data_IF_422103461718
#
_entry.id   IF_422103461718
#
_cell.length_a   1.000
_cell.length_b   1.000
_cell.length_c   1.000
_cell.angle_alpha   90.00
_cell.angle_beta   90.00
_cell.angle_gamma   90.00
#
_symmetry.space_group_name_H-M   'P 1'
#
loop_
_entity.id
_entity.type
_entity.pdbx_description
1 polymer ?
#
# COMPACT_ATOMS: atom_id res chain seq x y z
N UNK A 1 17.54 10.71 4.48
CA UNK A 1 17.18 10.46 2.77
C UNK A 1 15.49 10.65 2.16
N UNK A 2 15.27 11.10 1.09
CA UNK A 2 13.98 11.64 1.00
C UNK A 2 13.26 10.15 0.29
N UNK A 3 11.95 9.53 1.39
CA UNK A 3 11.81 8.23 1.05
C UNK A 3 10.72 8.65 -0.41
N UNK A 4 10.73 7.52 -1.48
CA UNK A 4 9.61 8.10 -2.88
C UNK A 4 8.35 7.75 -2.48
N UNK A 5 7.47 8.88 -2.98
CA UNK A 5 6.64 8.91 -2.27
C UNK A 5 5.30 8.76 -4.00
N UNK A 6 4.16 8.03 -3.38
CA UNK A 6 3.38 7.34 -4.89
C UNK A 6 1.84 7.50 -4.21
N UNK A 7 1.02 8.07 -4.97
CA UNK A 7 -0.17 8.21 -5.23
C UNK A 7 -0.69 6.72 -4.72
N UNK A 8 -1.77 7.20 -4.16
CA UNK A 8 -2.40 4.97 -4.05
C UNK A 8 -3.85 5.84 -3.06
N UNK A 9 -3.95 4.58 -3.89
CA UNK A 9 -5.44 3.56 -3.09
C UNK A 9 -5.33 3.20 -2.07
N UNK A 10 -5.76 3.40 -0.67
CA UNK A 10 -5.36 2.52 0.41
C UNK A 10 -6.49 1.70 1.12
N UNK A 11 -6.50 0.86 1.51
CA UNK A 11 -7.96 0.62 2.52
C UNK A 11 -6.96 -0.05 4.26
N UNK A 12 -7.67 0.26 5.43
CA UNK A 12 -7.32 -0.23 6.99
C UNK A 12 -8.41 -1.05 7.11
N UNK A 13 -8.26 -2.92 7.85
CA UNK A 13 -9.02 -3.37 7.65
C UNK A 13 -8.58 -4.79 7.00
N UNK A 14 -9.25 -5.62 7.46
CA UNK A 14 -8.92 -7.23 7.88
C UNK A 14 -9.17 -7.91 6.13
N UNK A 15 -10.20 -7.83 5.49
CA UNK A 15 -10.60 -7.63 4.50
C UNK A 15 -10.36 -7.12 3.33
N UNK A 16 -10.16 -7.26 1.93
CA UNK A 16 -10.72 -6.38 0.70
C UNK A 16 -11.46 -7.36 -0.08
N UNK A 17 -12.20 -6.59 -0.45
CA UNK A 17 -13.61 -7.35 -1.42
C UNK A 17 -13.79 -6.27 -2.41
N UNK A 18 -14.85 -6.54 -3.38
CA UNK A 18 -15.58 -5.48 -4.52
C UNK A 18 -16.60 -4.79 -3.45
N UNK A 19 -16.93 -5.00 -2.26
CA UNK A 19 -18.07 -3.96 -1.75
C UNK A 19 -16.91 -2.67 -0.75
N UNK A 20 -15.53 -3.03 -0.83
CA UNK A 20 -14.50 -2.31 0.36
C UNK A 20 -14.45 -0.80 -0.30
N UNK A 21 -15.11 0.20 0.34
CA UNK A 21 -14.25 1.42 -0.19
C UNK A 21 -12.89 1.65 0.40
N UNK A 22 -11.98 2.49 -0.69
CA UNK A 22 -10.97 2.97 -0.73
C UNK A 22 -10.78 4.18 -0.45
N UNK A 23 -9.58 4.21 0.15
CA UNK A 23 -9.53 5.80 0.45
C UNK A 23 -8.26 6.81 -0.80
N UNK A 24 -7.99 7.79 -0.93
CA UNK A 24 -7.42 8.12 -1.20
C UNK A 24 -5.86 8.71 -0.75
N UNK A 25 -4.64 8.56 -1.35
CA UNK A 25 -3.21 9.05 0.15
C UNK A 25 -2.46 9.42 -1.18
N UNK A 26 -1.03 9.48 -0.52
CA UNK A 26 -0.22 9.57 -0.76
C UNK A 26 1.14 8.36 0.03
N UNK A 27 1.37 7.37 -0.13
CA UNK A 27 2.15 6.63 0.96
C UNK A 27 3.61 6.84 0.28
N UNK A 28 4.59 7.01 1.64
CA UNK A 28 5.97 7.43 1.58
C UNK A 28 7.00 6.11 2.54
N UNK A 29 7.56 5.84 1.83
CA UNK A 29 8.30 4.64 2.58
C UNK A 29 10.03 4.84 2.63
N UNK A 30 10.24 4.89 4.00
CA UNK A 30 11.58 4.91 4.51
C UNK A 30 12.46 3.71 4.92
N UNK A 31 13.44 4.25 5.70
CA UNK A 31 13.84 2.40 6.14
C UNK A 31 13.21 2.20 7.46
N UNK A 32 12.61 3.00 8.14
CA UNK A 32 12.12 2.75 9.17
C UNK A 32 10.45 2.81 9.28
N UNK A 33 9.56 3.14 8.61
CA UNK A 33 8.06 3.52 8.28
C UNK A 33 8.08 3.70 6.92
N UNK A 34 6.57 3.18 6.76
CA UNK A 34 5.47 3.11 5.71
C UNK A 34 4.16 4.15 5.99
N UNK A 35 4.46 5.33 5.53
CA UNK A 35 3.48 6.42 6.13
C UNK A 35 2.40 6.41 5.01
N UNK A 36 1.03 6.48 5.33
CA UNK A 36 0.03 6.84 4.38
C UNK A 36 -0.08 8.43 4.77
N UNK A 37 -0.09 9.27 4.22
CA UNK A 37 -1.35 10.53 4.14
C UNK A 37 -2.70 10.45 3.41
N UNK A 38 -3.56 10.38 4.07
CA UNK A 38 -4.39 10.73 3.32
C UNK A 38 -6.14 11.16 4.42
N UNK A 39 -7.28 11.22 4.17
CA UNK A 39 -8.09 11.19 5.20
C UNK A 39 -8.02 10.03 6.68
N UNK A 40 -7.24 9.21 6.61
CA UNK A 40 -7.37 8.92 7.37
C UNK A 40 -5.64 8.47 7.73
N UNK A 41 -4.90 9.37 7.79
CA UNK A 41 -3.58 8.92 8.20
C UNK A 41 -3.15 7.40 8.91
N UNK A 42 -2.27 6.78 8.29
CA UNK A 42 -1.77 5.21 8.53
C UNK A 42 0.11 5.88 8.52
N UNK A 43 0.69 5.30 9.72
CA UNK A 43 2.25 5.23 10.05
C UNK A 43 2.30 3.32 10.71
N UNK A 44 2.85 2.75 9.63
CA UNK A 44 3.28 1.46 9.99
C UNK A 44 5.03 1.54 10.71
N UNK A 45 5.44 1.38 11.22
CA UNK A 45 6.58 1.09 11.47
C UNK A 45 7.11 -0.02 11.21
N UNK A 46 8.15 -0.18 10.11
CA UNK A 46 8.53 -1.52 9.72
C UNK A 46 9.10 -2.86 9.73
N UNK A 47 9.37 -2.39 11.66
CA UNK A 47 9.39 -3.78 12.51
C UNK A 47 8.39 -4.51 12.85
N UNK A 48 7.15 -3.74 12.84
CA UNK A 48 5.70 -4.37 13.20
C UNK A 48 5.30 -4.81 11.75
N UNK A 49 5.82 -4.66 10.82
CA UNK A 49 5.20 -5.44 9.17
C UNK A 49 5.48 -6.87 9.35
N UNK A 50 4.57 -7.48 9.32
CA UNK A 50 4.66 -9.33 9.36
C UNK A 50 4.79 -9.86 8.16
N UNK A 51 4.41 -9.09 6.74
CA UNK A 51 4.95 -9.53 5.15
C UNK A 51 4.29 -8.37 4.56
N UNK A 52 5.07 -8.54 3.41
CA UNK A 52 4.45 -7.46 2.20
C UNK A 52 4.42 -8.66 0.56
N UNK A 53 2.75 -8.77 1.00
CA UNK A 53 2.28 -10.01 -0.06
C UNK A 53 1.80 -9.06 -1.64
N UNK A 54 1.81 -9.31 -2.80
CA UNK A 54 1.50 -8.64 -3.82
C UNK A 54 -0.40 -9.72 -3.81
N UNK A 55 -1.53 -8.88 -3.47
CA UNK A 55 -2.73 -9.72 -3.22
C UNK A 55 -3.58 -8.73 -4.92
N UNK A 56 -4.06 -10.19 -5.31
CA UNK A 56 -4.98 -9.46 -6.65
C UNK A 56 -6.08 -9.66 -6.47
N UNK A 57 -7.03 -8.54 -6.47
CA UNK A 57 -8.42 -8.49 -5.92
C UNK A 57 -9.44 -8.92 -7.33
N UNK A 58 -9.60 -10.10 -7.57
CA UNK A 58 -10.54 -10.84 -8.81
C UNK A 58 -9.95 -10.48 -10.05
N UNK A 59 -8.87 -10.17 -10.56
CA UNK A 59 -8.38 -9.46 -11.29
C UNK A 59 -8.58 -8.27 -11.91
N UNK A 60 -9.39 -7.76 -11.43
CA UNK A 60 -9.33 -6.16 -11.11
C UNK A 60 -8.01 -4.76 -10.90
N UNK A 61 -7.39 -5.77 -10.19
CA UNK A 61 -6.12 -4.63 -9.50
C UNK A 61 -4.84 -5.87 -8.96
N UNK A 62 -3.99 -5.07 -8.93
CA UNK A 62 -3.22 -5.67 -8.16
C UNK A 62 -2.73 -4.46 -6.51
N UNK A 63 -2.69 -4.70 -5.47
CA UNK A 63 -2.31 -4.37 -3.81
C UNK A 63 -1.41 -4.91 -3.14
N UNK A 64 -0.55 -4.22 -2.41
CA UNK A 64 0.20 -4.71 -1.87
C UNK A 64 -0.70 -5.03 -0.29
N UNK A 65 -0.75 -6.24 0.29
CA UNK A 65 -1.58 -6.88 1.44
C UNK A 65 -0.02 -6.54 2.31
N UNK A 66 -0.10 -5.94 3.79
CA UNK A 66 0.70 -5.38 4.38
C UNK A 66 0.01 -5.57 5.85
N UNK A 67 0.44 -7.00 6.77
CA UNK A 67 -0.32 -7.10 7.67
C UNK A 67 0.97 -6.80 8.59
N UNK A 68 0.60 -5.90 9.68
CA UNK A 68 1.51 -5.66 10.52
C UNK A 68 0.92 -5.74 12.26
N UNK A 69 1.30 -5.37 12.97
CA UNK A 69 0.96 -5.63 14.33
C UNK A 69 -0.59 -5.36 14.56
N UNK A 70 -0.66 -3.95 14.19
CA UNK A 70 -2.09 -3.36 14.46
C UNK A 70 -3.57 -3.64 13.43
N UNK A 71 -2.91 -4.53 12.95
CA UNK A 71 -3.99 -5.05 11.87
C UNK A 71 -3.55 -4.89 10.12
N UNK A 72 -4.26 -4.50 9.03
CA UNK A 72 -3.76 -5.01 7.71
C UNK A 72 -4.14 -3.78 6.99
N UNK A 73 -3.34 -2.99 6.39
CA UNK A 73 -2.90 -2.61 5.58
C UNK A 73 -2.79 -2.97 3.96
N UNK A 74 -3.77 -2.62 3.04
CA UNK A 74 -4.21 -2.87 1.64
C UNK A 74 -3.65 -1.58 0.64
N UNK A 75 -2.93 -1.55 -0.22
CA UNK A 75 -2.13 -0.03 -0.52
C UNK A 75 -1.87 -0.52 -2.48
N UNK A 76 -2.17 -0.04 -3.09
CA UNK A 76 -2.00 0.48 -4.75
C UNK A 76 -1.91 1.44 -5.54
N UNK A 77 -0.52 1.40 -5.91
CA UNK A 77 -0.12 2.57 -6.51
C UNK A 77 -0.91 3.04 -7.35
N UNK A 78 -1.58 4.53 -7.87
CA UNK A 78 -2.79 4.82 -8.45
C UNK A 78 -1.52 5.60 -9.94
N UNK A 79 -2.24 5.62 -11.02
CA UNK A 79 -1.38 6.33 -12.00
C UNK A 79 -2.39 7.67 -12.88
N UNK A 80 -3.58 7.45 -12.50
CA UNK A 80 -4.60 8.71 -12.41
C UNK A 80 -5.91 8.17 -12.12
N UNK A 81 -6.64 9.29 -11.52
CA UNK A 81 -8.19 8.91 -11.37
C UNK A 81 -8.98 9.99 -12.32
N UNK A 82 -9.89 8.50 -13.26
CA UNK A 82 -10.76 9.12 -14.48
C UNK A 82 -12.09 9.33 -13.75
N UNK A 83 -12.22 10.76 -13.93
CA UNK A 83 -13.57 11.60 -13.67
C UNK A 83 -13.74 11.73 -11.76
N UNK A 84 -13.21 11.15 -11.08
CA UNK A 84 -13.38 10.94 -9.50
C UNK A 84 -14.06 9.72 -9.21
N UNK A 85 -14.33 8.77 -10.30
CA UNK A 85 -15.11 7.30 -10.10
C UNK A 85 -14.11 6.24 -10.15
N UNK A 86 -13.52 6.13 -10.75
CA UNK A 86 -12.45 5.34 -11.35
C UNK A 86 -10.79 5.61 -11.56
N UNK A 87 -10.24 4.65 -10.87
CA UNK A 87 -8.60 4.44 -10.45
C UNK A 87 -8.08 3.24 -11.40
N UNK A 88 -7.21 4.06 -12.43
CA UNK A 88 -6.02 3.23 -12.98
C UNK A 88 -5.24 2.68 -11.99
N UNK A 89 -4.92 1.77 -11.63
CA UNK A 89 -3.69 1.13 -10.88
C UNK A 89 -2.66 0.64 -12.03
N UNK A 90 -0.95 1.23 -11.02
CA UNK A 90 -0.60 1.40 -11.89
C UNK A 90 0.90 -0.28 -11.15
N UNK A 91 0.73 -1.14 -11.82
CA UNK A 91 1.20 -2.22 -11.43
C UNK A 91 2.51 -2.64 -11.21
N UNK A 92 3.35 -1.96 -12.25
CA UNK A 92 4.84 -1.99 -11.72
C UNK A 92 4.93 -1.37 -11.03
N UNK A 93 4.66 -0.04 -10.59
CA UNK A 93 4.85 0.41 -9.40
C UNK A 93 4.44 0.42 -8.08
N UNK A 94 3.45 -0.45 -8.06
CA UNK A 94 2.50 -1.34 -6.79
C UNK A 94 3.92 -2.88 -6.71
N UNK A 95 4.17 -2.98 -7.83
CA UNK A 95 4.96 -4.45 -7.75
C UNK A 95 6.60 -3.88 -7.03
N UNK A 96 7.08 -2.53 -7.59
CA UNK A 96 7.85 -1.92 -6.78
C UNK A 96 8.04 -1.65 -5.63
N UNK A 97 6.78 -0.95 -5.10
CA UNK A 97 6.83 -0.59 -3.58
C UNK A 97 6.79 -1.92 -3.10
N UNK A 98 6.05 -3.28 -3.37
CA UNK A 98 5.67 -4.76 -2.63
C UNK A 98 7.44 -5.08 -2.62
N UNK A 99 8.00 -5.28 -3.52
CA UNK A 99 9.86 -5.50 -3.45
C UNK A 99 10.43 -4.76 -2.90
N UNK A 100 10.21 -3.35 -2.55
CA UNK A 100 11.02 -2.20 -1.50
C UNK A 100 10.49 -2.71 -0.07
N UNK A 101 9.31 -3.24 0.30
CA UNK A 101 9.12 -3.14 1.84
C UNK A 101 9.61 -4.38 1.84
N UNK A 102 9.46 -5.53 0.96
CA UNK A 102 10.25 -6.37 1.06
C UNK A 102 11.40 -6.72 1.63
N UNK A 103 11.93 -6.21 0.95
CA UNK A 103 13.68 -5.91 0.83
C UNK A 103 13.86 -5.20 2.55
N UNK A 104 13.14 -3.94 2.93
CA UNK A 104 13.60 -3.03 3.98
C UNK A 104 13.11 -4.26 5.31
N UNK A 105 12.30 -5.18 4.97
CA UNK A 105 11.75 -6.08 6.02
C UNK A 105 12.45 -6.99 6.15
N UNK A 106 12.94 -8.09 5.09
CA UNK A 106 14.06 -9.11 4.88
C UNK A 106 15.34 -8.59 5.28
N UNK A 107 15.76 -7.58 4.99
CA UNK A 107 17.35 -7.21 5.06
C UNK A 107 17.85 -6.46 6.88
N UNK A 108 16.76 -7.23 7.34
CA UNK A 108 16.23 -6.89 9.15
C UNK A 108 16.23 -8.20 9.66
N UNK A 109 16.62 -9.46 8.71
CA UNK A 109 16.53 -10.53 9.18
C UNK A 109 17.86 -11.35 9.64
#
# INVERSE_FOLDING_TARGET
>A
MAGRTYRVMYHVGGALNLRTRVLQGRVSLTEDSLTITGPVPVEVPLREVRAAELFRLHGLGRCVRIPHEKGIVYVSVVRFVLFGYFAVINFLRTGELARRLRETVGGRA
#
